data_IF_716215920552
#
_entry.id   IF_716215920552
#
_cell.length_a   1.000
_cell.length_b   1.000
_cell.length_c   1.000
_cell.angle_alpha   90.00
_cell.angle_beta   90.00
_cell.angle_gamma   90.00
#
_symmetry.space_group_name_H-M   'P 1'
#
loop_
_entity.id
_entity.type
_entity.pdbx_description
1 polymer ?
#
# COMPACT_ATOMS: atom_id res chain seq x y z
N UNK A 1 1.44 -6.55 16.18
CA UNK A 1 2.60 -7.02 15.53
C UNK A 1 2.32 -7.98 14.48
N UNK A 2 1.99 -8.70 13.91
CA UNK A 2 1.58 -10.09 13.33
C UNK A 2 1.19 -9.06 11.91
N UNK A 3 0.19 -8.49 12.28
CA UNK A 3 -0.32 -7.31 11.22
C UNK A 3 0.49 -6.61 10.26
N UNK A 4 1.23 -6.07 11.56
CA UNK A 4 2.27 -4.85 10.69
C UNK A 4 3.52 -6.06 10.00
N UNK A 5 3.90 -7.11 10.64
CA UNK A 5 4.88 -7.72 9.73
C UNK A 5 4.33 -8.38 8.49
N UNK A 6 2.54 -8.55 8.32
CA UNK A 6 2.04 -9.28 7.02
C UNK A 6 2.10 -7.92 6.40
N UNK A 7 1.73 -6.60 6.89
CA UNK A 7 1.73 -5.16 6.01
C UNK A 7 3.45 -5.00 4.99
N UNK A 8 4.07 -5.33 6.03
CA UNK A 8 5.38 -5.12 5.32
C UNK A 8 5.71 -5.60 3.94
N UNK A 9 5.60 -7.17 4.36
CA UNK A 9 5.47 -8.10 3.30
C UNK A 9 4.39 -7.73 1.69
N UNK A 10 3.39 -7.20 2.53
CA UNK A 10 2.52 -6.83 0.86
C UNK A 10 2.96 -5.69 0.68
N UNK A 11 4.03 -4.45 1.57
CA UNK A 11 4.43 -3.39 0.80
C UNK A 11 5.34 -3.59 0.04
N UNK A 12 6.45 -4.44 0.41
CA UNK A 12 7.37 -5.59 -1.23
C UNK A 12 6.82 -5.66 -1.97
N UNK A 13 5.50 -6.47 -2.09
CA UNK A 13 4.52 -6.94 -3.02
C UNK A 13 4.25 -5.96 -3.98
N UNK A 14 3.63 -5.11 -3.24
CA UNK A 14 3.13 -3.57 -4.05
C UNK A 14 4.73 -3.36 -5.11
N UNK A 15 5.62 -3.09 -4.36
CA UNK A 15 6.95 -2.31 -4.92
C UNK A 15 7.29 -3.35 -5.83
N UNK A 16 7.74 -4.84 -5.73
CA UNK A 16 8.13 -5.62 -6.46
C UNK A 16 7.23 -6.03 -8.22
N UNK A 17 6.18 -5.74 -8.04
CA UNK A 17 4.93 -6.01 -9.26
C UNK A 17 4.80 -4.37 -9.96
N UNK A 18 5.24 -3.53 -9.05
CA UNK A 18 5.72 -1.97 -9.84
C UNK A 18 6.94 -1.93 -10.42
N UNK A 19 7.35 -2.53 -9.51
CA UNK A 19 9.12 -2.53 -10.32
C UNK A 19 9.58 -3.40 -11.53
N UNK A 20 8.40 -4.65 -11.63
CA UNK A 20 8.53 -5.18 -12.70
C UNK A 20 7.67 -5.36 -13.92
N UNK A 21 7.10 -4.71 -13.83
CA UNK A 21 5.68 -4.34 -14.50
C UNK A 21 6.52 -3.09 -15.42
N UNK A 22 7.27 -2.12 -14.61
CA UNK A 22 8.08 -1.07 -15.71
C UNK A 22 9.22 -0.99 -16.04
N UNK A 23 10.01 -2.59 -15.65
CA UNK A 23 11.30 -3.09 -16.25
C UNK A 23 10.72 -3.48 -17.28
N UNK A 24 9.41 -4.53 -17.24
CA UNK A 24 8.98 -4.85 -18.94
C UNK A 24 8.59 -3.53 -20.11
N UNK A 25 8.10 -2.38 -18.92
CA UNK A 25 7.89 -1.28 -20.35
C UNK A 25 9.28 -0.27 -20.98
N UNK A 26 10.28 -0.02 -19.66
CA UNK A 26 11.32 0.82 -19.76
C UNK A 26 12.44 -0.23 -20.25
N UNK A 27 12.72 -0.97 -19.92
CA UNK A 27 13.65 -2.40 -20.59
C UNK A 27 14.44 -2.04 -19.26
N UNK A 28 15.34 -3.60 -19.12
CA UNK A 28 16.24 -3.65 -18.09
C UNK A 28 17.35 -2.68 -17.89
N UNK A 29 17.88 -2.21 -18.79
CA UNK A 29 19.13 -1.41 -19.42
C UNK A 29 18.64 0.04 -18.88
N UNK A 30 17.20 0.68 -18.63
CA UNK A 30 16.83 1.87 -17.89
C UNK A 30 16.92 1.43 -16.81
N UNK A 31 16.21 0.39 -15.57
CA UNK A 31 16.50 0.02 -14.59
C UNK A 31 17.59 0.12 -13.50
N UNK A 32 18.71 -0.75 -14.17
CA UNK A 32 20.27 -0.82 -14.07
C UNK A 32 20.59 0.53 -14.16
N UNK A 33 20.81 0.80 -15.08
CA UNK A 33 21.63 2.40 -15.63
C UNK A 33 21.05 3.25 -14.42
N UNK A 34 21.75 4.65 -14.88
CA UNK A 34 21.39 5.76 -13.96
C UNK A 34 19.86 6.66 -13.80
N UNK A 35 18.70 5.95 -15.05
CA UNK A 35 17.96 6.59 -14.44
C UNK A 35 17.40 7.82 -15.25
N UNK A 36 19.33 8.40 -16.41
CA UNK A 36 18.96 10.25 -16.61
C UNK A 36 18.04 10.42 -17.77
N UNK A 37 17.43 11.42 -17.72
CA UNK A 37 16.38 12.04 -18.80
C UNK A 37 15.37 11.71 -18.20
N UNK A 38 14.20 12.10 -19.11
CA UNK A 38 12.72 11.96 -19.03
C UNK A 38 12.48 10.84 -19.15
N UNK A 39 11.91 9.71 -18.26
CA UNK A 39 11.21 8.43 -18.26
C UNK A 39 10.31 8.35 -18.65
N UNK A 40 10.23 7.48 -19.96
CA UNK A 40 8.89 7.22 -20.45
C UNK A 40 7.47 6.89 -19.64
N UNK A 41 6.58 7.16 -19.90
CA UNK A 41 5.59 7.54 -19.08
C UNK A 41 4.78 5.86 -19.10
N UNK A 42 4.84 5.68 -17.97
CA UNK A 42 4.26 4.05 -17.69
C UNK A 42 2.71 4.08 -18.09
N UNK A 43 2.21 3.06 -19.15
CA UNK A 43 1.21 3.04 -19.79
C UNK A 43 0.13 1.57 -19.26
N UNK A 44 -1.35 1.70 -19.46
CA UNK A 44 -2.02 0.26 -19.02
C UNK A 44 -1.59 -0.18 -17.57
N UNK A 45 -1.08 -1.32 -17.66
CA UNK A 45 -1.47 -2.07 -16.46
C UNK A 45 -0.03 -1.82 -15.56
N UNK A 46 1.21 -1.04 -16.21
CA UNK A 46 2.48 -1.13 -15.70
C UNK A 46 2.01 0.36 -14.70
N UNK A 47 1.44 1.29 -15.77
CA UNK A 47 0.99 2.90 -15.13
C UNK A 47 -0.02 2.62 -13.79
N UNK A 48 -0.58 1.57 -13.75
CA UNK A 48 -2.48 1.15 -12.69
C UNK A 48 -1.74 0.98 -11.57
N UNK A 49 -0.77 -0.12 -11.49
CA UNK A 49 0.24 -0.81 -10.53
C UNK A 49 1.12 0.02 -9.88
N UNK A 50 2.07 0.99 -10.61
CA UNK A 50 2.83 1.87 -10.06
C UNK A 50 2.33 2.93 -9.08
N UNK A 51 0.59 3.36 -9.56
CA UNK A 51 -0.09 4.59 -8.75
C UNK A 51 -0.03 3.27 -7.47
N UNK A 52 -0.99 1.93 -7.74
CA UNK A 52 -0.91 1.21 -6.54
C UNK A 52 0.04 1.10 -5.41
N UNK A 53 0.84 0.77 -6.39
CA UNK A 53 2.06 1.10 -5.34
C UNK A 53 2.28 2.22 -4.41
N UNK A 54 2.63 3.50 -5.00
CA UNK A 54 2.95 4.76 -4.55
C UNK A 54 1.31 5.14 -3.30
N UNK A 55 0.29 4.76 -3.59
CA UNK A 55 0.04 4.92 -2.92
C UNK A 55 -0.24 4.07 -1.20
N UNK A 56 0.18 2.79 -1.93
CA UNK A 56 0.33 1.87 -0.41
C UNK A 56 1.05 2.64 0.48
N UNK A 57 2.22 2.81 -0.26
CA UNK A 57 3.80 3.56 0.54
C UNK A 57 2.71 4.99 0.69
N UNK A 58 2.14 6.02 0.65
CA UNK A 58 1.79 7.31 1.35
C UNK A 58 1.31 6.95 2.52
N UNK A 59 0.17 5.51 2.55
CA UNK A 59 -0.93 5.24 3.51
C UNK A 59 -0.05 4.35 5.16
N UNK A 60 0.94 3.66 3.94
CA UNK A 60 1.53 2.44 5.25
C UNK A 60 2.58 3.33 6.27
N UNK A 61 3.22 4.54 6.31
CA UNK A 61 3.73 5.21 6.97
C UNK A 61 2.79 5.50 8.03
N UNK A 62 1.68 6.31 8.04
CA UNK A 62 0.80 6.75 8.92
C UNK A 62 0.24 5.53 9.31
N UNK A 63 0.47 4.20 8.81
CA UNK A 63 -0.49 2.49 9.33
C UNK A 63 0.58 2.47 10.20
N UNK A 64 2.16 2.21 9.90
CA UNK A 64 3.18 2.14 10.72
C UNK A 64 3.53 2.52 12.06
N UNK A 65 3.18 3.78 12.14
CA UNK A 65 3.81 4.67 12.77
C UNK A 65 2.50 4.44 13.94
N UNK A 66 1.02 4.34 13.85
CA UNK A 66 0.78 4.42 14.57
C UNK A 66 0.51 2.57 15.13
N UNK A 67 0.39 1.66 14.47
CA UNK A 67 0.55 0.40 15.13
C UNK A 67 2.00 0.53 16.10
N UNK A 68 2.78 1.02 16.03
CA UNK A 68 4.50 0.93 16.61
C UNK A 68 3.84 1.51 18.07
N UNK A 69 3.36 2.76 17.62
CA UNK A 69 2.84 4.09 19.10
C UNK A 69 1.93 2.62 20.07
N UNK A 70 1.28 2.72 19.32
CA UNK A 70 0.65 1.54 19.99
C UNK A 70 0.50 0.24 20.95
N UNK A 71 1.80 -0.25 20.00
CA UNK A 71 2.53 -1.62 20.89
C UNK A 71 3.53 -0.92 22.15
N UNK A 72 4.26 0.42 21.64
CA UNK A 72 5.50 0.87 22.82
C UNK A 72 4.32 1.52 24.14
N UNK A 73 3.22 2.21 23.80
CA UNK A 73 2.17 2.49 24.92
C UNK A 73 1.69 1.35 25.36
N UNK A 74 1.70 0.22 25.43
CA UNK A 74 0.92 -0.87 25.14
C UNK A 74 -0.73 -0.35 25.76
N UNK A 75 -0.90 0.46 24.57
CA UNK A 75 -2.81 0.80 24.10
C UNK A 75 -3.59 -0.50 23.55
N UNK A 76 -2.96 -1.31 22.78
CA UNK A 76 -3.39 -2.11 21.95
C UNK A 76 -4.56 -2.85 22.38
N UNK A 77 -6.04 -2.95 21.46
CA UNK A 77 -6.80 -3.59 22.44
C UNK A 77 -7.68 -4.50 20.86
N UNK A 78 -9.08 -4.79 21.19
CA UNK A 78 -9.71 -5.37 20.01
C UNK A 78 -9.94 -4.73 18.93
N UNK A 79 -10.41 -3.14 19.31
CA UNK A 79 -10.81 -2.49 18.63
C UNK A 79 -9.59 -2.09 17.50
N UNK A 80 -8.26 -1.87 18.47
CA UNK A 80 -7.20 -1.40 17.23
C UNK A 80 -6.79 -2.31 16.59
N UNK A 81 -6.96 -4.00 16.75
CA UNK A 81 -6.90 -5.13 16.38
C UNK A 81 -7.83 -4.82 14.65
N UNK A 82 -9.34 -5.20 15.15
CA UNK A 82 -9.72 -4.93 14.15
C UNK A 82 -9.45 -3.60 12.67
N UNK A 83 -9.24 -2.87 13.38
CA UNK A 83 -8.74 -1.86 12.33
C UNK A 83 -7.32 -1.81 11.30
N UNK A 84 -6.78 -2.75 12.10
CA UNK A 84 -5.42 -2.69 11.61
C UNK A 84 -5.92 -4.19 10.50
N UNK A 85 -6.99 -4.96 11.05
CA UNK A 85 -7.28 -6.22 10.07
C UNK A 85 -7.54 -5.44 8.63
N UNK A 86 -8.53 -4.97 9.00
CA UNK A 86 -9.48 -3.61 8.13
C UNK A 86 -8.94 -3.24 7.34
N UNK A 87 -7.90 -2.35 7.85
CA UNK A 87 -6.68 -1.60 7.04
C UNK A 87 -5.74 -2.48 6.01
N UNK A 88 -5.38 -3.97 6.81
CA UNK A 88 -4.51 -4.56 5.73
C UNK A 88 -5.33 -5.64 5.17
N UNK A 89 -6.63 -5.55 4.73
CA UNK A 89 -7.71 -6.81 4.01
C UNK A 89 -7.37 -6.00 2.88
N UNK A 90 -7.90 -4.38 3.29
CA UNK A 90 -8.06 -3.32 2.45
C UNK A 90 -7.14 -3.39 1.60
N UNK A 91 -6.13 -2.85 1.76
CA UNK A 91 -4.83 -3.22 0.81
C UNK A 91 -4.34 -4.21 -0.02
N UNK A 92 -5.08 -5.58 0.74
CA UNK A 92 -4.57 -6.46 -0.14
C UNK A 92 -5.56 -6.84 -1.37
N UNK A 93 -6.88 -6.17 -1.33
CA UNK A 93 -7.73 -6.14 -2.01
C UNK A 93 -7.49 -5.09 -3.26
N UNK A 94 -7.31 -3.82 -2.38
CA UNK A 94 -6.86 -2.33 -3.75
C UNK A 94 -5.96 -2.65 -4.46
N UNK A 95 -4.97 -3.42 -4.36
CA UNK A 95 -4.17 -4.20 -5.50
C UNK A 95 -4.49 -4.34 -6.55
N UNK A 96 -5.81 -5.64 -6.61
CA UNK A 96 -6.44 -6.53 -7.72
C UNK A 96 -7.87 -5.16 -8.29
N UNK A 97 -7.98 -4.71 -7.50
CA UNK A 97 -8.59 -3.58 -8.15
C UNK A 97 -8.78 -2.54 -8.84
N UNK A 98 -7.19 -2.21 -8.14
CA UNK A 98 -6.20 -0.84 -8.93
C UNK A 98 -5.74 -1.40 -10.59
N UNK A 99 -5.61 -2.98 -10.46
CA UNK A 99 -5.40 -4.13 -11.86
C UNK A 99 -6.39 -3.72 -13.09
N UNK A 100 -7.61 -4.35 -12.24
CA UNK A 100 -8.49 -4.24 -13.04
C UNK A 100 -9.49 -3.26 -13.80
N UNK A 101 -9.09 -2.03 -12.64
CA UNK A 101 -9.50 -0.77 -13.28
C UNK A 101 -10.99 -0.22 -13.25
N UNK A 102 -11.74 -1.19 -12.97
CA UNK A 102 -13.34 -1.41 -12.41
C UNK A 102 -13.35 0.73 -11.91
N UNK A 103 -14.36 1.40 -12.51
CA UNK A 103 -14.83 2.45 -11.44
C UNK A 103 -15.05 2.55 -10.42
N UNK A 104 -15.06 3.59 -9.43
CA UNK A 104 -15.19 3.35 -8.04
C UNK A 104 -14.94 2.19 -7.19
N UNK A 105 -14.56 1.27 -7.62
CA UNK A 105 -14.08 -0.04 -6.58
C UNK A 105 -12.91 0.28 -5.80
N UNK A 106 -12.19 0.95 -6.28
CA UNK A 106 -10.92 1.30 -6.16
C UNK A 106 -11.01 2.53 -4.53
N UNK A 107 -11.31 3.05 -5.23
CA UNK A 107 -11.98 4.14 -4.03
C UNK A 107 -12.79 3.77 -3.11
N UNK A 108 -13.92 2.60 -3.31
CA UNK A 108 -14.36 2.04 -2.02
C UNK A 108 -13.67 1.63 -1.21
N UNK A 109 -12.44 0.60 -1.93
CA UNK A 109 -11.90 -0.36 -1.15
C UNK A 109 -10.76 0.62 -0.46
N UNK A 110 -10.47 1.68 -0.73
CA UNK A 110 -9.55 2.82 -0.15
C UNK A 110 -10.36 3.38 1.01
N UNK A 111 -11.56 3.92 1.14
CA UNK A 111 -12.44 4.30 1.73
C UNK A 111 -12.05 3.11 3.17
N UNK A 112 -12.77 2.06 2.75
CA UNK A 112 -12.24 1.03 3.69
C UNK A 112 -11.36 0.64 4.58
N UNK A 113 -10.31 0.93 4.10
CA UNK A 113 -8.93 0.93 4.58
C UNK A 113 -8.78 2.33 5.15
N UNK A 114 -9.08 3.55 4.89
CA UNK A 114 -9.14 4.49 5.94
C UNK A 114 -9.86 4.20 7.15
N UNK A 115 -10.99 4.05 7.01
CA UNK A 115 -11.86 3.50 8.74
C UNK A 115 -10.67 2.55 9.34
N UNK A 116 -10.25 1.56 8.72
CA UNK A 116 -9.35 0.75 9.73
C UNK A 116 -8.15 1.47 9.79
N UNK A 117 -7.43 2.62 9.41
CA UNK A 117 -6.38 3.73 9.66
C UNK A 117 -7.34 4.43 11.07
N UNK A 118 -8.28 5.29 10.84
CA UNK A 118 -8.93 5.73 11.29
C UNK A 118 -9.22 5.25 12.92
N UNK A 119 -9.25 4.32 13.42
CA UNK A 119 -9.87 3.26 14.33
C UNK A 119 -8.79 3.23 14.95
N UNK A 120 -7.61 2.16 14.45
CA UNK A 120 -5.89 2.23 15.12
C UNK A 120 -5.54 3.45 15.40
N UNK A 121 -5.70 5.12 14.97
CA UNK A 121 -5.16 6.02 15.25
C UNK A 121 -5.86 6.81 16.32
N UNK A 122 -7.33 6.59 16.48
CA UNK A 122 -8.14 6.67 17.49
C UNK A 122 -8.20 6.98 18.61
N UNK A 123 -7.26 5.25 19.03
CA UNK A 123 -7.18 4.70 19.86
C UNK A 123 -5.81 5.06 20.93
N UNK A 124 -4.56 6.47 20.20
CA UNK A 124 -4.05 7.31 20.80
C UNK A 124 -3.95 7.95 21.42
N UNK A 125 -5.45 8.24 21.11
CA UNK A 125 -6.05 9.62 22.17
C UNK A 125 -6.89 9.41 23.26
#
# INVERSE_FOLDING_TARGET
MKILAWSIVLGLVHVLVAASLSTAQRGLLWNIGPRDGVPAPLTGLAGRLDRASRNFLETFVFFAAAVLMLAFLQKGNEHTMLGAQIWFWARVAYLPAYAIGIPFLRTAVWAVALVGLVMVVSALF
#
